data_IF_973593736168
#
_entry.id   IF_973593736168
#
_cell.length_a   1.000
_cell.length_b   1.000
_cell.length_c   1.000
_cell.angle_alpha   90.00
_cell.angle_beta   90.00
_cell.angle_gamma   90.00
#
_symmetry.space_group_name_H-M   'P 1'
#
loop_
_entity.id
_entity.type
_entity.pdbx_description
1 polymer ?
#
# COMPACT_ATOMS: atom_id res chain seq x y z
N UNK A 1 2.35 -15.02 3.71
CA UNK A 1 1.95 -15.14 5.23
C UNK A 1 1.82 -14.40 6.11
N UNK A 2 1.62 -13.17 6.47
CA UNK A 2 1.46 -12.29 7.24
C UNK A 2 1.27 -12.49 9.00
N UNK A 3 2.52 -12.35 9.51
CA UNK A 3 2.44 -12.55 11.33
C UNK A 3 1.78 -11.37 12.03
N UNK A 4 0.93 -12.43 12.83
CA UNK A 4 -0.11 -11.53 13.55
C UNK A 4 0.36 -10.01 14.19
N UNK A 5 1.48 -10.02 14.56
CA UNK A 5 1.73 -8.26 14.45
C UNK A 5 1.96 -7.34 13.51
N UNK A 6 1.69 -8.06 12.19
CA UNK A 6 2.17 -7.00 11.27
C UNK A 6 0.51 -6.85 10.77
N UNK A 7 -0.37 -7.66 11.40
CA UNK A 7 -1.84 -7.18 11.10
C UNK A 7 -2.52 -6.60 11.93
N UNK A 8 -1.69 -6.33 13.44
CA UNK A 8 -2.29 -5.03 14.32
C UNK A 8 -1.62 -3.99 14.20
N UNK A 9 -0.30 -3.77 13.38
CA UNK A 9 0.24 -2.46 12.82
C UNK A 9 -0.37 -1.88 11.71
N UNK A 10 -0.92 -2.97 10.25
CA UNK A 10 -1.89 -1.80 9.50
C UNK A 10 -3.06 -1.61 9.67
N UNK A 11 -3.95 -2.47 10.62
CA UNK A 11 -4.94 -2.38 11.34
C UNK A 11 -4.90 -0.41 11.90
N UNK A 12 -3.84 -0.16 12.76
CA UNK A 12 -3.63 0.86 13.25
C UNK A 12 -3.86 2.26 12.16
N UNK A 13 -2.55 2.24 11.05
CA UNK A 13 -2.31 2.44 10.61
C UNK A 13 -3.25 2.95 9.07
N UNK A 14 -4.30 1.77 8.64
CA UNK A 14 -5.55 2.48 8.18
C UNK A 14 -6.30 3.01 8.58
N UNK A 15 -6.69 3.87 10.24
CA UNK A 15 -7.67 4.74 10.97
C UNK A 15 -7.27 5.76 10.51
N UNK A 16 -5.79 6.30 10.63
CA UNK A 16 -5.13 7.23 10.53
C UNK A 16 -6.41 8.17 8.81
N UNK A 17 -5.84 7.52 7.96
CA UNK A 17 -6.52 7.72 6.74
C UNK A 17 -7.85 8.21 6.94
N UNK A 18 -8.71 7.22 7.55
CA UNK A 18 -10.12 7.00 7.69
C UNK A 18 -10.74 8.14 8.44
N UNK A 19 -10.01 8.55 9.75
CA UNK A 19 -10.55 9.08 10.67
C UNK A 19 -10.36 10.42 10.99
N UNK A 20 -8.88 10.34 10.88
CA UNK A 20 -8.29 11.58 10.72
C UNK A 20 -7.57 12.37 9.33
N UNK A 21 -8.18 12.16 8.24
CA UNK A 21 -8.14 12.72 7.04
C UNK A 21 -6.35 12.80 6.46
N UNK A 22 -5.55 12.04 7.19
CA UNK A 22 -4.47 11.84 6.79
C UNK A 22 -3.86 11.10 6.07
N UNK A 23 -3.02 11.99 4.93
CA UNK A 23 -2.06 11.12 3.54
C UNK A 23 -1.33 10.20 4.13
N UNK A 24 -1.13 8.79 3.96
CA UNK A 24 0.24 8.13 4.37
C UNK A 24 0.79 7.49 3.04
N UNK A 25 2.16 7.62 3.08
CA UNK A 25 3.37 7.23 2.20
C UNK A 25 4.04 5.62 2.68
N UNK A 26 3.25 4.65 2.50
CA UNK A 26 4.36 3.36 2.58
C UNK A 26 4.67 2.68 1.67
N UNK A 27 6.43 2.02 1.49
CA UNK A 27 6.99 1.72 0.17
C UNK A 27 6.95 0.20 0.97
N UNK A 28 6.57 -0.66 0.24
CA UNK A 28 7.26 -2.30 0.04
C UNK A 28 7.34 -3.06 -0.64
N UNK A 29 7.87 -4.74 -0.53
CA UNK A 29 8.06 -4.80 -1.13
C UNK A 29 7.03 -6.08 -1.47
N UNK A 30 6.09 -6.07 -0.11
CA UNK A 30 5.24 -7.84 -0.42
C UNK A 30 4.03 -7.15 -1.19
N UNK A 31 3.56 -7.63 -2.03
CA UNK A 31 2.39 -7.67 -3.08
C UNK A 31 1.29 -7.43 -2.31
N UNK A 32 0.86 -8.57 -0.72
CA UNK A 32 -0.29 -8.37 -0.28
C UNK A 32 -0.46 -7.39 0.36
N UNK A 33 0.51 -6.63 0.83
CA UNK A 33 0.55 -5.08 1.58
C UNK A 33 0.13 -4.02 0.47
N UNK A 34 0.51 -4.19 -0.74
CA UNK A 34 0.61 -2.91 -1.97
C UNK A 34 -0.98 -2.92 -1.86
N UNK A 35 -1.60 -4.40 -2.08
CA UNK A 35 -3.44 -4.52 -2.53
C UNK A 35 -4.18 -3.77 -1.86
N UNK A 36 -3.65 -3.73 -0.58
CA UNK A 36 -4.07 -3.27 0.67
C UNK A 36 -4.17 -1.14 0.47
N UNK A 37 -3.82 -0.72 -0.12
CA UNK A 37 -3.56 0.26 -0.24
C UNK A 37 -4.73 1.06 -1.52
N UNK A 38 -5.22 2.51 -0.98
CA UNK A 38 -6.31 2.84 -2.04
C UNK A 38 -5.37 3.09 -3.44
N UNK A 39 -3.76 3.61 -3.37
CA UNK A 39 -3.07 3.57 -5.14
C UNK A 39 -1.50 3.32 -4.45
N UNK A 40 -1.31 2.73 -5.18
CA UNK A 40 0.27 1.40 -5.58
C UNK A 40 0.62 2.76 -6.65
N UNK A 41 2.03 2.43 -6.43
CA UNK A 41 3.37 3.01 -7.78
C UNK A 41 4.34 1.90 -7.57
N UNK A 42 4.64 1.42 -8.92
CA UNK A 42 5.52 0.49 -8.99
C UNK A 42 6.84 1.79 -9.36
N UNK A 43 7.91 1.24 -8.90
CA UNK A 43 9.19 1.56 -8.66
C UNK A 43 10.13 0.80 -9.66
N UNK A 44 11.08 1.44 -11.12
CA UNK A 44 12.03 0.89 -11.34
C UNK A 44 13.18 1.57 -11.44
N UNK A 45 14.97 1.21 -11.15
CA UNK A 45 15.72 2.04 -11.81
C UNK A 45 15.50 3.92 -11.32
N UNK A 46 14.74 3.97 -9.50
CA UNK A 46 14.31 5.33 -10.07
C UNK A 46 13.25 6.30 -10.42
N UNK A 47 12.54 5.30 -11.02
CA UNK A 47 11.56 5.60 -12.18
C UNK A 47 10.08 5.14 -11.25
N UNK A 48 9.16 5.96 -11.70
CA UNK A 48 7.83 5.36 -11.33
C UNK A 48 7.66 4.85 -13.37
N UNK A 49 7.36 3.76 -13.15
CA UNK A 49 6.57 2.30 -13.81
C UNK A 49 5.09 2.03 -14.44
N UNK A 50 4.95 2.98 -13.45
CA UNK A 50 2.77 3.01 -12.88
C UNK A 50 2.32 3.07 -11.93
N UNK A 51 1.18 3.72 -11.88
CA UNK A 51 0.39 4.40 -10.66
C UNK A 51 -0.75 3.99 -10.83
N UNK A 52 -1.99 3.81 -9.90
CA UNK A 52 -3.04 3.68 -9.89
C UNK A 52 -3.36 2.91 -8.98
N UNK A 53 -4.88 2.49 -8.97
CA UNK A 53 -5.25 1.24 -8.31
C UNK A 53 -4.84 0.30 -8.40
N UNK A 54 -4.49 -1.07 -6.94
CA UNK A 54 -4.31 -2.15 -7.18
C UNK A 54 -4.51 -2.88 -8.04
N UNK A 55 -5.63 -2.78 -8.84
CA UNK A 55 -6.37 -3.91 -9.58
C UNK A 55 -5.90 -3.03 -11.24
N UNK A 56 -5.69 -2.17 -11.17
CA UNK A 56 -5.34 -1.40 -12.45
C UNK A 56 -4.00 -1.68 -12.91
N UNK A 57 -2.81 -1.57 -11.53
CA UNK A 57 -1.71 -1.40 -11.66
C UNK A 57 -1.36 -2.98 -11.81
N UNK A 58 -1.85 -4.28 -10.79
CA UNK A 58 -0.87 -5.21 -10.80
C UNK A 58 -1.39 -6.28 -12.13
N UNK A 59 -2.59 -5.81 -12.35
CA UNK A 59 -3.30 -6.74 -13.45
C UNK A 59 -3.26 -6.41 -14.96
N UNK A 60 -2.42 -5.48 -15.17
CA UNK A 60 -2.04 -5.22 -16.49
C UNK A 60 -0.78 -5.68 -17.52
#
# INVERSE_FOLDING_TARGET
MLKPRAICFWRHLFKLPREDKITIFVSTCFMSKAERCDCISFMYKGRMIGVGTPEKVACG
#
